data_IF_193390723691
#
_entry.id   IF_193390723691
#
_cell.length_a   1.000
_cell.length_b   1.000
_cell.length_c   1.000
_cell.angle_alpha   90.00
_cell.angle_beta   90.00
_cell.angle_gamma   90.00
#
_symmetry.space_group_name_H-M   'P 1'
#
loop_
_entity.id
_entity.type
_entity.pdbx_description
1 polymer ?
#
# COMPACT_ATOMS: atom_id res chain seq x y z
N UNK A 1 16.59 -24.90 -14.06
CA UNK A 1 16.21 -23.55 -15.05
C UNK A 1 14.87 -23.45 -15.27
N UNK A 2 13.97 -22.20 -14.56
CA UNK A 2 12.58 -22.41 -14.31
C UNK A 2 11.87 -22.97 -12.87
N UNK A 3 11.77 -22.29 -12.32
CA UNK A 3 10.73 -21.98 -10.91
C UNK A 3 11.44 -21.02 -10.09
N UNK A 4 10.54 -20.32 -10.33
CA UNK A 4 9.66 -19.19 -9.17
C UNK A 4 9.14 -17.97 -9.26
N UNK A 5 8.34 -18.05 -10.74
CA UNK A 5 7.32 -17.10 -11.07
C UNK A 5 6.07 -17.24 -10.40
N UNK A 6 5.67 -18.07 -9.96
CA UNK A 6 4.06 -18.68 -9.64
C UNK A 6 3.57 -18.81 -8.40
N UNK A 7 4.97 -18.40 -7.19
CA UNK A 7 4.39 -18.62 -5.51
C UNK A 7 4.17 -17.05 -4.95
N UNK A 8 4.00 -16.49 -5.46
CA UNK A 8 4.13 -14.75 -4.62
C UNK A 8 2.61 -14.05 -5.06
N UNK A 9 2.17 -14.37 -5.99
CA UNK A 9 0.98 -14.03 -6.55
C UNK A 9 -0.64 -14.54 -6.33
N UNK A 10 -0.44 -15.58 -5.77
CA UNK A 10 -1.43 -16.66 -4.74
C UNK A 10 -2.16 -15.90 -3.89
N UNK A 11 -1.66 -14.73 -2.89
CA UNK A 11 -2.49 -13.99 -2.11
C UNK A 11 -2.87 -13.15 -2.68
N UNK A 12 -3.00 -12.52 -3.04
CA UNK A 12 -3.55 -11.23 -3.18
C UNK A 12 -5.27 -10.79 -3.15
N UNK A 13 -5.72 -11.92 -3.76
CA UNK A 13 -7.55 -12.11 -3.93
C UNK A 13 -8.44 -12.87 -2.48
N UNK A 14 -8.41 -11.88 -1.88
CA UNK A 14 -9.61 -12.04 -0.58
C UNK A 14 -10.67 -10.89 -1.00
N UNK A 15 -12.04 -11.31 -1.53
CA UNK A 15 -13.01 -10.24 -1.76
C UNK A 15 -13.29 -10.30 -0.19
N UNK A 16 -13.76 -8.59 -0.22
CA UNK A 16 -14.31 -7.75 0.72
C UNK A 16 -15.79 -8.04 1.32
N UNK A 17 -15.96 -9.01 2.91
CA UNK A 17 -16.64 -9.34 3.85
C UNK A 17 -16.36 -9.55 5.08
N UNK A 18 -16.34 -8.63 5.88
CA UNK A 18 -16.52 -8.57 7.26
C UNK A 18 -15.40 -8.35 8.33
N UNK A 19 -14.92 -7.41 9.11
CA UNK A 19 -14.68 -8.15 10.41
C UNK A 19 -12.92 -8.39 10.30
N UNK A 20 -12.01 -7.54 10.64
CA UNK A 20 -11.38 -7.23 12.06
C UNK A 20 -10.21 -6.04 11.51
N UNK A 21 -10.47 -5.46 12.44
CA UNK A 21 -9.13 -4.43 12.56
C UNK A 21 -7.71 -5.35 13.52
N UNK A 22 -7.21 -5.98 12.42
CA UNK A 22 -6.05 -6.77 13.31
C UNK A 22 -5.41 -6.75 12.13
N UNK A 23 -4.62 -6.15 11.43
CA UNK A 23 -3.34 -6.40 10.15
C UNK A 23 -2.38 -5.29 10.67
N UNK A 24 -0.99 -5.52 9.95
CA UNK A 24 0.07 -5.13 10.74
C UNK A 24 0.87 -4.23 9.96
N UNK A 25 1.47 -2.73 10.10
CA UNK A 25 1.84 -1.70 9.42
C UNK A 25 0.83 -1.03 8.63
N UNK A 26 0.42 0.06 9.44
CA UNK A 26 -0.21 1.15 8.45
C UNK A 26 0.69 2.24 7.43
N UNK A 27 0.36 1.22 6.33
CA UNK A 27 1.01 1.71 5.00
C UNK A 27 -0.34 1.00 3.96
N UNK A 28 -0.99 1.85 4.14
CA UNK A 28 -2.17 1.35 3.24
C UNK A 28 -2.18 2.19 1.45
N UNK A 29 -1.48 1.49 0.82
CA UNK A 29 -1.82 1.87 -0.95
C UNK A 29 -3.25 1.52 -0.94
N UNK A 30 -4.15 2.21 -1.60
CA UNK A 30 -5.64 2.09 -1.81
C UNK A 30 -5.66 1.55 -3.08
N UNK A 31 -5.58 0.73 -3.88
CA UNK A 31 -6.30 0.56 -5.05
C UNK A 31 -7.27 0.66 -5.29
N UNK A 32 -7.84 1.19 -6.51
CA UNK A 32 -8.77 0.92 -7.23
C UNK A 32 -8.97 0.58 -8.70
N UNK A 33 -9.75 -0.51 -9.15
CA UNK A 33 -9.87 -0.74 -10.42
C UNK A 33 -10.98 -1.26 -11.09
N UNK A 34 -11.50 -1.44 -12.01
CA UNK A 34 -12.63 -1.98 -12.79
C UNK A 34 -12.46 -2.41 -13.90
N UNK A 35 -13.15 -3.57 -14.01
CA UNK A 35 -13.25 -4.50 -14.77
C UNK A 35 -14.62 -4.18 -15.89
N UNK A 36 -14.95 -4.12 -17.28
CA UNK A 36 -15.80 -4.18 -18.03
C UNK A 36 -16.28 -5.46 -17.91
N UNK A 37 -17.69 -5.87 -17.65
CA UNK A 37 -18.41 -6.69 -17.95
C UNK A 37 -19.62 -7.02 -17.57
N UNK A 38 -20.90 -6.13 -18.21
CA UNK A 38 -22.10 -6.59 -18.23
C UNK A 38 -22.81 -7.61 -17.17
N UNK A 39 -22.52 -7.24 -15.84
CA UNK A 39 -23.68 -7.13 -14.98
C UNK A 39 -23.62 -6.59 -13.85
N UNK A 40 -24.82 -6.37 -13.18
CA UNK A 40 -24.81 -5.05 -12.29
C UNK A 40 -24.69 -5.31 -10.74
N UNK A 41 -23.06 -5.35 -10.72
CA UNK A 41 -21.77 -5.24 -9.46
C UNK A 41 -20.71 -4.41 -9.71
N UNK A 42 -20.82 -3.38 -10.16
CA UNK A 42 -18.85 -3.52 -9.99
C UNK A 42 -18.07 -3.16 -8.70
N UNK A 43 -17.63 -4.29 -8.44
CA UNK A 43 -17.25 -4.00 -7.26
C UNK A 43 -15.65 -3.58 -7.25
N UNK A 44 -15.50 -2.02 -6.94
CA UNK A 44 -14.13 -1.67 -6.35
C UNK A 44 -13.11 -2.81 -5.17
N UNK A 45 -12.53 -2.96 -6.16
CA UNK A 45 -11.49 -3.64 -5.29
C UNK A 45 -10.31 -2.62 -4.42
N UNK A 46 -9.72 -2.66 -3.23
CA UNK A 46 -8.80 -2.62 -3.18
C UNK A 46 -7.14 -3.66 -2.43
N UNK A 47 -6.50 -3.37 -2.96
CA UNK A 47 -5.00 -4.33 -2.92
C UNK A 47 -3.92 -3.15 -1.85
N UNK A 48 -3.86 -3.37 -0.51
CA UNK A 48 -2.91 -2.70 0.32
C UNK A 48 -1.62 -3.82 0.00
N UNK A 49 -0.46 -2.70 0.83
CA UNK A 49 0.97 -3.94 1.00
C UNK A 49 1.52 -3.78 -0.41
N UNK A 50 1.47 -3.38 -1.46
CA UNK A 50 2.50 -3.26 -2.57
C UNK A 50 3.73 -2.41 -2.10
N UNK A 51 4.95 -4.02 -2.33
CA UNK A 51 6.30 -3.08 -1.80
C UNK A 51 6.98 -3.42 -2.47
N UNK A 52 6.90 -4.51 -4.21
CA UNK A 52 7.88 -4.47 -5.32
C UNK A 52 7.14 -3.91 -6.96
N UNK A 53 8.34 -3.27 -6.99
CA UNK A 53 7.94 -2.62 -8.56
C UNK A 53 7.51 -4.21 -9.73
N UNK A 54 7.91 -5.29 -9.10
CA UNK A 54 7.03 -5.94 -9.97
C UNK A 54 5.53 -6.61 -9.96
N UNK A 55 4.90 -6.41 -8.52
CA UNK A 55 3.70 -6.63 -7.95
C UNK A 55 3.07 -5.02 -8.87
N UNK A 56 3.75 -4.40 -9.17
CA UNK A 56 3.01 -2.79 -9.57
C UNK A 56 3.09 -2.80 -11.41
N UNK A 57 4.38 -3.77 -11.83
CA UNK A 57 4.16 -4.37 -12.77
C UNK A 57 2.72 -4.94 -13.61
N UNK A 58 2.95 -5.93 -12.65
CA UNK A 58 1.96 -6.68 -12.84
C UNK A 58 0.13 -6.24 -12.75
N UNK A 59 0.27 -5.92 -11.72
CA UNK A 59 -1.40 -4.87 -11.77
C UNK A 59 -1.36 -3.53 -12.60
N UNK A 60 -0.63 -2.74 -12.86
CA UNK A 60 -0.92 -2.37 -14.20
C UNK A 60 -1.44 -2.80 -15.22
N UNK A 61 -1.13 -4.00 -15.29
CA UNK A 61 -1.83 -5.17 -17.04
C UNK A 61 -3.19 -5.12 -16.41
N UNK A 62 -4.28 -5.12 -15.25
CA UNK A 62 -5.47 -4.99 -15.08
C UNK A 62 -6.03 -3.70 -15.85
N UNK A 63 -7.45 -3.17 -16.21
CA UNK A 63 -7.98 -2.90 -16.40
C UNK A 63 -8.10 -1.53 -15.22
N UNK A 64 -7.97 -0.19 -15.75
CA UNK A 64 -8.54 0.90 -14.86
C UNK A 64 -7.59 1.00 -13.31
N UNK A 65 -6.68 0.10 -13.44
CA UNK A 65 -5.67 -0.12 -12.25
C UNK A 65 -4.83 1.52 -11.85
N UNK A 66 -5.45 1.62 -11.22
CA UNK A 66 -3.92 2.81 -10.45
C UNK A 66 -3.73 3.11 -9.13
N UNK A 67 -2.61 2.88 -8.71
CA UNK A 67 -1.58 2.97 -7.52
C UNK A 67 -1.50 4.04 -7.00
N UNK A 68 -1.94 4.23 -5.73
CA UNK A 68 -2.10 5.44 -4.86
C UNK A 68 -0.82 5.26 -3.89
N UNK A 69 -0.33 6.21 -3.73
CA UNK A 69 0.69 5.92 -2.48
C UNK A 69 0.41 7.13 -1.33
N UNK A 70 0.15 6.59 -0.08
CA UNK A 70 -0.07 7.51 0.67
C UNK A 70 1.50 7.94 1.28
N UNK A 71 1.98 9.19 1.80
CA UNK A 71 3.82 9.27 2.51
C UNK A 71 2.90 9.93 3.86
N UNK A 72 3.85 9.93 5.20
CA UNK A 72 3.94 10.56 6.04
C UNK A 72 5.34 10.80 6.21
N UNK A 73 5.54 12.19 7.15
CA UNK A 73 6.78 12.51 7.85
C UNK A 73 7.90 11.14 8.70
N UNK A 74 9.07 10.92 8.40
CA UNK A 74 9.31 10.10 9.54
C UNK A 74 8.92 10.33 10.67
N UNK A 75 9.33 11.22 11.36
CA UNK A 75 8.80 11.56 13.11
C UNK A 75 7.12 11.25 13.37
N UNK A 76 6.02 11.51 12.03
CA UNK A 76 4.78 11.43 12.59
C UNK A 76 4.51 9.51 12.66
N UNK A 77 5.27 9.33 11.29
CA UNK A 77 5.07 7.82 11.40
C UNK A 77 5.72 6.75 12.95
N UNK A 78 6.30 7.19 13.56
CA UNK A 78 7.57 6.76 14.38
C UNK A 78 6.45 6.71 15.61
N UNK A 79 6.15 8.44 15.63
CA UNK A 79 4.72 8.51 16.79
C UNK A 79 3.74 7.74 17.23
N UNK A 80 3.10 7.81 15.43
CA UNK A 80 1.98 6.60 15.33
C UNK A 80 2.13 5.14 15.86
N UNK A 81 3.87 4.43 15.20
CA UNK A 81 4.15 2.90 15.87
C UNK A 81 4.77 2.48 16.96
N UNK A 82 5.05 4.23 18.06
CA UNK A 82 5.15 4.05 19.31
C UNK A 82 3.50 3.98 20.36
N UNK A 83 2.37 4.65 19.99
CA UNK A 83 1.32 4.71 20.21
C UNK A 83 0.15 3.43 20.00
N UNK A 84 0.57 3.10 18.67
CA UNK A 84 0.02 1.14 18.09
C UNK A 84 0.70 0.37 19.24
N UNK A 85 2.02 0.68 19.84
CA UNK A 85 2.49 -0.24 20.79
C UNK A 85 2.72 -2.08 20.03
N UNK A 86 2.85 -2.56 19.24
CA UNK A 86 2.66 -3.80 19.19
C UNK A 86 3.99 -4.23 19.57
N UNK A 87 4.36 -5.54 19.49
CA UNK A 87 5.74 -6.14 20.70
C UNK A 87 6.92 -6.19 19.70
N UNK A 88 6.55 -6.27 17.76
CA UNK A 88 7.43 -5.94 16.61
C UNK A 88 7.73 -4.30 16.21
N UNK A 89 7.16 -3.31 17.06
CA UNK A 89 6.84 -2.35 16.99
C UNK A 89 8.23 -1.91 17.36
N UNK A 90 9.18 -0.85 16.64
CA UNK A 90 10.09 -0.37 16.97
C UNK A 90 10.47 0.67 17.85
N UNK A 91 10.96 0.67 18.52
CA UNK A 91 11.16 1.18 20.31
C UNK A 91 11.73 2.17 20.08
N UNK A 92 12.78 2.30 19.49
CA UNK A 92 13.19 3.80 19.82
C UNK A 92 13.64 3.78 17.97
N UNK A 93 14.25 5.50 18.15
CA UNK A 93 14.06 5.98 16.80
C UNK A 93 15.20 5.44 15.52
N UNK A 94 16.35 4.62 16.45
CA UNK A 94 17.51 4.22 15.47
C UNK A 94 16.70 2.93 14.95
N UNK A 95 15.85 1.77 15.49
CA UNK A 95 14.90 1.02 15.37
C UNK A 95 14.11 1.65 14.05
N UNK A 96 13.62 1.94 14.23
CA UNK A 96 12.31 3.13 13.44
C UNK A 96 13.53 3.09 11.87
N UNK A 97 14.03 3.72 11.92
CA UNK A 97 15.32 4.18 10.99
C UNK A 97 15.73 2.70 10.10
N UNK A 98 16.07 2.06 10.91
CA UNK A 98 16.54 0.75 10.00
C UNK A 98 15.35 -0.07 9.21
N UNK A 99 14.25 0.08 10.07
CA UNK A 99 13.09 -0.66 9.44
C UNK A 99 12.37 0.25 8.42
N UNK A 100 12.67 1.72 8.05
CA UNK A 100 12.05 2.54 7.32
C UNK A 100 13.43 2.14 6.07
N UNK A 101 14.53 2.01 5.95
CA UNK A 101 15.56 1.93 5.31
C UNK A 101 15.44 0.80 4.72
N UNK A 102 14.65 -0.34 5.41
CA UNK A 102 14.71 -1.48 4.70
C UNK A 102 13.70 -1.63 4.10
N UNK A 103 12.14 -0.93 4.51
CA UNK A 103 10.87 -0.97 3.70
C UNK A 103 11.43 0.06 2.26
N UNK A 104 12.04 1.04 2.33
CA UNK A 104 12.31 1.75 1.02
C UNK A 104 13.09 0.73 0.25
N UNK A 105 13.75 -0.40 0.62
CA UNK A 105 14.49 -1.34 -0.53
C UNK A 105 16.19 -1.17 -0.29
N UNK A 106 16.69 0.03 0.27
CA UNK A 106 17.84 0.17 0.54
C UNK A 106 18.63 -0.68 1.08
N UNK A 107 19.55 -1.39 0.86
CA UNK A 107 20.50 -2.76 0.79
C UNK A 107 19.07 -3.60 0.68
N UNK A 108 18.25 -4.13 -0.07
CA UNK A 108 17.67 -4.77 -0.17
C UNK A 108 18.19 -5.38 -1.56
N UNK A 109 17.81 -6.46 -1.99
CA UNK A 109 17.93 -7.22 -3.43
C UNK A 109 16.69 -7.41 -3.92
N UNK A 110 17.04 -7.50 -5.14
CA UNK A 110 15.81 -7.36 -6.13
C UNK A 110 14.35 -7.71 -5.90
N UNK A 111 14.36 -9.19 -5.47
CA UNK A 111 13.26 -9.51 -4.62
C UNK A 111 12.49 -9.21 -3.65
N UNK A 112 13.42 -8.25 -2.79
CA UNK A 112 12.90 -7.41 -0.87
C UNK A 112 12.24 -6.51 -1.63
N UNK A 113 11.85 -5.98 -0.33
CA UNK A 113 11.11 -4.82 -0.29
C UNK A 113 11.57 -3.73 -0.92
N UNK A 114 10.61 -2.50 -1.61
CA UNK A 114 11.35 -1.84 -2.43
C UNK A 114 10.14 -0.70 -2.93
N UNK A 115 9.77 -0.59 -1.46
CA UNK A 115 8.69 0.31 -1.00
C UNK A 115 8.70 2.00 -1.83
N UNK A 116 9.80 2.31 -1.52
CA UNK A 116 10.82 3.65 -2.32
C UNK A 116 10.35 3.99 -3.28
N UNK A 117 10.75 2.40 -4.51
CA UNK A 117 10.56 2.26 -5.96
C UNK A 117 9.02 2.51 -6.10
N UNK A 118 8.29 1.68 -5.62
CA UNK A 118 6.44 1.74 -5.64
C UNK A 118 5.60 3.06 -5.54
N UNK A 119 6.46 4.14 -4.76
CA UNK A 119 6.10 5.53 -4.65
C UNK A 119 6.16 6.04 -5.34
N UNK A 120 7.23 5.69 -5.85
CA UNK A 120 7.67 6.83 -7.53
C UNK A 120 6.91 6.43 -8.26
N UNK A 121 6.49 5.35 -8.82
CA UNK A 121 5.63 4.56 -10.02
C UNK A 121 4.06 5.11 -9.26
N UNK A 122 4.01 5.80 -8.65
CA UNK A 122 2.10 5.67 -7.98
C UNK A 122 2.09 6.75 -9.19
N UNK A 123 0.65 6.87 -9.53
CA UNK A 123 -0.12 8.05 -10.00
C UNK A 123 -0.71 9.08 -9.47
N UNK A 124 -0.86 8.61 -8.03
CA UNK A 124 -1.45 9.84 -7.11
C UNK A 124 -0.81 9.89 -5.71
N UNK A 125 -0.14 10.78 -5.48
CA UNK A 125 0.63 10.57 -3.95
C UNK A 125 0.26 11.85 -2.85
N UNK A 126 -0.78 10.97 -1.57
CA UNK A 126 -1.21 11.47 -0.77
C UNK A 126 -0.48 11.75 0.48
N UNK A 127 -0.36 12.83 1.07
CA UNK A 127 0.02 13.17 2.61
C UNK A 127 -0.51 13.28 3.38
N UNK A 128 -0.35 12.31 4.79
CA UNK A 128 -1.02 11.80 5.67
C UNK A 128 -0.25 11.94 6.92
N UNK A 129 0.37 13.48 7.12
CA UNK A 129 0.58 13.94 7.96
C UNK A 129 0.00 14.70 9.17
N UNK A 130 -1.59 14.49 8.72
CA UNK A 130 -2.57 15.26 9.79
C UNK A 130 -3.53 14.07 10.54
N UNK A 131 -4.72 14.45 10.78
CA UNK A 131 -5.49 13.63 11.55
C UNK A 131 -6.22 12.95 10.34
N UNK A 132 -7.02 11.66 11.12
CA UNK A 132 -7.85 10.90 10.63
C UNK A 132 -8.72 11.59 9.48
N UNK A 133 -9.59 12.58 10.09
CA UNK A 133 -10.40 13.07 9.07
C UNK A 133 -9.94 14.08 7.41
N UNK A 134 -8.82 14.70 7.37
CA UNK A 134 -7.76 15.18 6.81
C UNK A 134 -7.47 13.66 5.90
N UNK A 135 -7.17 13.11 6.28
CA UNK A 135 -7.23 12.00 5.54
C UNK A 135 -8.14 11.10 5.02
N UNK A 136 -9.17 11.50 5.18
CA UNK A 136 -10.51 10.51 4.73
C UNK A 136 -11.18 11.92 3.40
N UNK A 137 -10.89 13.31 4.15
CA UNK A 137 -11.24 14.23 3.34
C UNK A 137 -10.29 14.19 1.95
N UNK A 138 -9.06 14.25 2.09
CA UNK A 138 -8.23 13.70 0.85
C UNK A 138 -8.15 12.57 0.00
N UNK A 139 -8.74 11.38 0.62
CA UNK A 139 -8.88 10.31 -0.25
C UNK A 139 -10.55 10.32 -1.01
N UNK A 140 -11.36 10.75 -0.49
CA UNK A 140 -12.88 11.11 -1.07
C UNK A 140 -12.52 12.09 -2.07
N UNK A 141 -11.92 13.40 -2.17
CA UNK A 141 -11.32 14.32 -3.62
C UNK A 141 -10.80 13.38 -4.31
N UNK A 142 -9.74 12.71 -4.17
CA UNK A 142 -9.04 11.57 -5.03
C UNK A 142 -9.64 10.75 -5.88
N UNK A 143 -10.86 10.45 -5.24
CA UNK A 143 -11.68 8.95 -5.81
C UNK A 143 -12.96 9.74 -6.47
N UNK A 144 -13.43 11.11 -6.06
CA UNK A 144 -14.62 11.83 -6.90
C UNK A 144 -13.86 12.99 -8.08
N UNK A 145 -12.00 13.10 -7.99
CA UNK A 145 -11.80 13.74 -9.07
C UNK A 145 -11.61 13.12 -10.75
N UNK A 146 -10.72 11.46 -9.86
CA UNK A 146 -10.98 10.39 -10.70
C UNK A 146 -12.30 9.81 -11.64
N UNK A 147 -12.20 9.87 -12.75
CA UNK A 147 -13.34 9.37 -13.19
C UNK A 147 -12.68 7.85 -13.14
N UNK A 148 -13.25 6.88 -12.05
CA UNK A 148 -12.83 5.63 -12.04
C UNK A 148 -14.48 4.99 -12.07
#
# INVERSE_FOLDING_TARGET
>A
KEEGEGVLAKRAIKYFCHSRVGGNLDWIPVFMGMTKKQTKMTKKVVIEGIRNPAEVKFLRTLPNFKLIAVKAKKAVRFRRLRKRGKSWDPKTWKDFLVVDRRDKGIGQKGYGQQVGKCVKMADEKIQNNGNLKKLESNISNLLSSSSL
#
